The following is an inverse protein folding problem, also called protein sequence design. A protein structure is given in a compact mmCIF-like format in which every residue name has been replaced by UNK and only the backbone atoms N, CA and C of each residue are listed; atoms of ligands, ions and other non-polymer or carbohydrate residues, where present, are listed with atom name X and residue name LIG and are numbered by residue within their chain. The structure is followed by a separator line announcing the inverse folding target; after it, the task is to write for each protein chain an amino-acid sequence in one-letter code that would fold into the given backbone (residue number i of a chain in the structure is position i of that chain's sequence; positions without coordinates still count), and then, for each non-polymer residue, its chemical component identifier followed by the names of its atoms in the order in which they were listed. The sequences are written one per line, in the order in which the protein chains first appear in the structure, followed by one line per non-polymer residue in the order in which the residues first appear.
data_IF_306482796404
#
_entry.id   IF_306482796404
#
_cell.length_a   1.000
_cell.length_b   1.000
_cell.length_c   1.000
_cell.angle_alpha   90.00
_cell.angle_beta   90.00
_cell.angle_gamma   90.00
#
_symmetry.space_group_name_H-M   'P 1'
#
loop_
_entity.id
_entity.type
_entity.pdbx_description
1 polymer ?
#
# COMPACT_ATOMS: atom_id res chain seq x y z
N UNK A 1 -22.65 -15.62 17.90
CA UNK A 1 -22.66 -16.17 16.04
C UNK A 1 -22.47 -14.27 15.23
N UNK A 2 -20.95 -14.66 14.94
CA UNK A 2 -21.31 -13.30 13.85
C UNK A 2 -21.81 -13.11 12.70
N UNK A 3 -22.16 -12.36 12.07
CA UNK A 3 -22.87 -12.43 10.40
C UNK A 3 -21.52 -12.75 9.96
N UNK A 4 -21.51 -14.11 9.04
CA UNK A 4 -20.52 -13.93 7.73
C UNK A 4 -20.96 -13.00 6.37
N UNK A 5 -20.06 -11.77 6.37
CA UNK A 5 -20.44 -10.81 5.25
C UNK A 5 -20.02 -11.57 4.33
N UNK A 6 -21.03 -11.78 3.32
CA UNK A 6 -20.44 -12.58 1.77
C UNK A 6 -19.68 -10.78 1.62
N UNK A 7 -18.53 -11.16 0.99
CA UNK A 7 -17.80 -10.68 0.21
C UNK A 7 -18.67 -10.80 -1.16
N UNK A 8 -18.41 -9.10 -1.68
CA UNK A 8 -19.04 -9.87 -3.40
C UNK A 8 -18.48 -10.90 -4.06
N UNK A 9 -18.92 -11.76 -4.52
CA UNK A 9 -18.42 -13.14 -5.05
C UNK A 9 -17.79 -12.23 -6.94
N UNK A 10 -16.54 -11.97 -6.45
CA UNK A 10 -15.81 -11.43 -8.05
C UNK A 10 -15.94 -13.15 -8.73
N UNK A 11 -17.00 -12.57 -9.87
CA UNK A 11 -16.92 -13.62 -11.27
C UNK A 11 -15.66 -14.49 -11.41
N UNK A 12 -15.43 -15.22 -11.99
CA UNK A 12 -13.94 -15.62 -12.56
C UNK A 12 -13.45 -15.27 -13.52
N UNK A 13 -14.97 -13.97 -14.47
CA UNK A 13 -14.76 -13.11 -15.79
C UNK A 13 -13.86 -11.70 -15.10
N UNK A 14 -14.73 -11.59 -14.02
CA UNK A 14 -13.64 -10.24 -13.30
C UNK A 14 -12.10 -10.24 -13.22
N UNK A 15 -12.25 -11.36 -12.28
CA UNK A 15 -10.86 -11.74 -11.73
C UNK A 15 -10.28 -11.66 -13.09
N UNK A 16 -10.25 -12.61 -14.57
CA UNK A 16 -9.49 -12.71 -15.58
C UNK A 16 -9.36 -11.29 -16.16
N UNK A 17 -10.80 -10.62 -16.60
CA UNK A 17 -10.11 -9.26 -16.81
C UNK A 17 -9.56 -8.10 -16.04
N UNK A 18 -9.08 -8.60 -14.38
CA UNK A 18 -8.43 -8.00 -14.18
C UNK A 18 -6.84 -7.96 -14.37
N UNK A 19 -6.76 -9.27 -14.36
CA UNK A 19 -5.36 -10.09 -15.23
C UNK A 19 -4.74 -9.25 -15.79
N UNK A 20 -5.87 -9.47 -17.08
CA UNK A 20 -5.42 -8.71 -18.45
C UNK A 20 -5.14 -7.15 -18.50
N UNK A 21 -5.94 -6.21 -17.36
CA UNK A 21 -5.76 -5.24 -17.34
C UNK A 21 -4.06 -5.13 -16.65
N UNK A 22 -3.25 -6.03 -16.06
CA UNK A 22 -1.78 -5.98 -15.77
C UNK A 22 -1.15 -6.22 -16.47
N UNK A 23 -0.38 -5.64 -17.15
CA UNK A 23 -0.04 -5.72 -18.39
C UNK A 23 1.87 -5.13 -17.88
N UNK A 24 2.31 -4.22 -17.14
CA UNK A 24 3.55 -4.39 -16.75
C UNK A 24 4.35 -5.48 -16.39
N UNK A 25 5.58 -5.31 -16.22
CA UNK A 25 6.82 -6.07 -15.86
C UNK A 25 8.07 -5.26 -15.34
N UNK A 26 9.32 -6.05 -15.43
CA UNK A 26 10.36 -5.19 -14.71
C UNK A 26 10.68 -4.22 -15.43
N UNK A 27 10.97 -4.71 -17.00
CA UNK A 27 10.98 -3.86 -18.09
C UNK A 27 11.11 -2.21 -18.16
N UNK A 28 9.66 -2.24 -17.66
CA UNK A 28 8.58 -0.91 -17.39
C UNK A 28 8.96 -0.20 -16.05
N UNK A 29 9.77 0.04 -15.13
CA UNK A 29 10.29 0.46 -14.04
C UNK A 29 11.95 0.59 -14.63
N UNK A 30 12.46 1.32 -14.86
CA UNK A 30 13.28 1.55 -15.00
C UNK A 30 14.31 2.49 -14.10
N UNK A 31 14.99 2.64 -13.23
CA UNK A 31 15.77 4.07 -12.17
C UNK A 31 15.04 5.35 -13.02
N UNK A 32 14.89 5.89 -12.01
CA UNK A 32 14.43 7.23 -11.81
C UNK A 32 12.62 7.30 -12.50
N UNK A 33 11.87 5.78 -12.51
CA UNK A 33 10.60 6.13 -12.88
C UNK A 33 10.05 6.66 -11.60
N UNK A 34 9.03 7.88 -11.51
CA UNK A 34 8.31 8.61 -10.48
C UNK A 34 6.97 7.67 -10.64
N UNK A 35 6.25 7.54 -10.25
CA UNK A 35 4.72 7.12 -10.32
C UNK A 35 3.66 7.60 -9.17
N UNK A 36 2.47 8.25 -9.49
CA UNK A 36 1.61 8.94 -8.24
C UNK A 36 0.26 7.93 -8.61
N UNK A 37 -0.27 7.28 -7.00
CA UNK A 37 -1.70 6.81 -7.06
C UNK A 37 -2.50 7.58 -7.10
N UNK A 38 -3.84 6.85 -7.54
CA UNK A 38 -5.44 7.40 -7.32
C UNK A 38 -4.88 7.48 -5.34
N UNK A 39 -5.97 8.36 -5.16
CA UNK A 39 -6.22 9.13 -3.80
C UNK A 39 -7.56 7.70 -3.15
N UNK A 40 -7.21 7.44 -1.97
CA UNK A 40 -7.84 6.89 -0.91
C UNK A 40 -8.29 7.41 0.11
N UNK A 41 -9.63 6.90 0.56
CA UNK A 41 -10.10 8.26 1.39
C UNK A 41 -10.26 7.18 2.97
N UNK A 42 -9.52 7.09 4.12
CA UNK A 42 -9.18 7.01 5.17
C UNK A 42 -10.70 7.10 5.98
N UNK A 43 -11.58 6.44 6.14
CA UNK A 43 -12.85 7.00 7.30
C UNK A 43 -12.19 6.63 8.47
N UNK A 44 -13.30 6.73 9.66
CA UNK A 44 -13.11 6.66 11.25
C UNK A 44 -13.62 4.98 11.47
N UNK A 45 -14.34 4.57 10.42
CA UNK A 45 -14.89 2.87 10.68
C UNK A 45 -13.43 2.21 10.18
N UNK A 46 -13.02 2.36 8.98
CA UNK A 46 -12.14 1.82 8.99
C UNK A 46 -10.73 1.25 9.71
N UNK A 47 -10.36 3.04 10.31
CA UNK A 47 -9.49 3.15 11.53
C UNK A 47 -9.72 1.62 12.66
N UNK A 48 -10.92 1.96 13.02
CA UNK A 48 -11.56 1.51 14.02
C UNK A 48 -11.42 -0.30 14.17
N UNK A 49 -11.97 -0.71 12.66
CA UNK A 49 -12.18 -1.97 12.17
C UNK A 49 -10.73 -2.81 12.27
N UNK A 50 -9.54 -1.65 11.67
CA UNK A 50 -8.26 -2.13 11.53
C UNK A 50 -7.35 -2.45 12.62
N UNK A 51 -7.62 -1.59 13.83
CA UNK A 51 -7.18 -1.51 14.98
C UNK A 51 -7.58 -2.52 15.92
N UNK A 52 -9.34 -3.05 15.62
CA UNK A 52 -9.62 -3.86 16.01
C UNK A 52 -8.96 -5.47 16.30
N UNK A 53 -8.57 -5.93 15.05
CA UNK A 53 -8.49 -6.53 14.54
C UNK A 53 -6.45 -6.60 14.43
N UNK A 54 -5.79 -5.65 14.39
CA UNK A 54 -4.25 -5.84 14.12
C UNK A 54 -3.62 -4.62 15.37
N UNK A 55 -4.15 -3.83 16.15
CA UNK A 55 -3.30 -2.61 16.93
C UNK A 55 -4.44 -2.12 17.42
N UNK A 56 -4.99 -2.86 18.63
CA UNK A 56 -5.91 -2.82 19.20
C UNK A 56 -5.75 -1.47 20.83
N UNK A 57 -5.11 -0.24 20.28
CA UNK A 57 -4.65 0.78 21.13
C UNK A 57 -5.72 1.40 21.06
N UNK A 58 -6.01 2.34 22.11
CA UNK A 58 -7.06 3.10 22.87
C UNK A 58 -7.23 3.84 21.63
N UNK A 59 -5.85 4.96 21.10
CA UNK A 59 -6.24 6.18 20.44
C UNK A 59 -6.51 5.61 18.93
N UNK A 60 -6.64 4.54 18.77
CA UNK A 60 -7.03 3.52 16.86
C UNK A 60 -8.40 3.11 17.25
N UNK A 61 -8.54 3.07 18.55
CA UNK A 61 -10.32 2.21 18.68
C UNK A 61 -11.65 2.87 18.93
N UNK A 62 -11.22 4.36 19.98
CA UNK A 62 -12.56 4.89 20.45
C UNK A 62 -11.80 6.57 20.32
N UNK A 63 -12.91 6.75 19.73
CA UNK A 63 -12.94 8.57 19.86
C UNK A 63 -12.91 9.68 20.53
N UNK A 64 -13.56 9.46 21.64
CA UNK A 64 -13.92 9.76 22.96
C UNK A 64 -12.37 9.60 23.52
N UNK A 65 -12.26 8.30 23.88
CA UNK A 65 -10.85 8.27 24.63
C UNK A 65 -9.61 8.57 23.94
N UNK A 66 -9.61 8.53 23.02
CA UNK A 66 -8.31 9.23 21.97
C UNK A 66 -7.95 10.66 22.09
N UNK A 67 -9.20 11.16 22.38
CA UNK A 67 -9.34 13.02 23.05
C UNK A 67 -7.96 12.98 24.13
N UNK A 68 -8.20 12.38 24.94
CA UNK A 68 -7.33 12.17 26.11
C UNK A 68 -6.05 11.72 25.91
N UNK A 69 -5.35 11.63 24.59
CA UNK A 69 -3.93 10.92 24.09
C UNK A 69 -3.29 12.03 23.67
N UNK A 70 -1.87 11.67 23.38
CA UNK A 70 -0.54 12.42 22.65
C UNK A 70 -1.36 13.17 21.45
N UNK A 71 -1.97 12.44 21.27
CA UNK A 71 -3.23 12.10 19.37
C UNK A 71 -3.77 13.35 19.94
N UNK A 72 -4.79 13.80 20.49
CA UNK A 72 -5.87 14.60 20.77
C UNK A 72 -6.65 14.00 19.88
N UNK A 73 -7.08 12.89 19.69
CA UNK A 73 -8.52 12.45 18.90
C UNK A 73 -7.91 11.03 18.24
N UNK A 74 -9.19 10.60 17.36
CA UNK A 74 -8.39 9.44 16.60
C UNK A 74 -7.77 9.41 15.35
N UNK A 75 -6.64 8.54 15.20
CA UNK A 75 -5.74 7.94 14.74
C UNK A 75 -5.79 6.53 13.88
N UNK A 76 -5.42 6.71 12.62
CA UNK A 76 -5.16 5.69 12.13
C UNK A 76 -3.59 4.69 12.83
N UNK A 77 -3.83 3.44 12.97
CA UNK A 77 -2.51 2.27 13.38
C UNK A 77 -1.39 2.44 11.99
N UNK A 78 0.06 2.94 12.23
CA UNK A 78 0.99 3.66 11.08
C UNK A 78 0.48 2.12 10.32
N UNK A 79 0.28 0.97 10.96
CA UNK A 79 -0.10 -0.68 10.32
C UNK A 79 -1.03 -0.39 9.31
N UNK A 80 -2.32 0.34 9.58
CA UNK A 80 -3.10 0.65 8.70
C UNK A 80 -2.82 1.52 7.38
N UNK A 81 -2.10 1.99 7.69
CA UNK A 81 -1.47 3.54 6.73
C UNK A 81 -0.86 2.40 5.85
N UNK A 82 0.20 1.59 6.00
CA UNK A 82 0.63 1.25 5.56
C UNK A 82 0.11 0.09 4.70
N UNK A 83 -0.81 -0.46 5.19
CA UNK A 83 -1.74 -1.73 4.23
C UNK A 83 -2.37 -0.92 3.35
N UNK A 84 -2.83 0.33 3.53
CA UNK A 84 -3.50 1.36 2.64
C UNK A 84 -2.30 2.01 1.80
N UNK A 85 -1.36 2.48 2.34
CA UNK A 85 -0.10 2.33 1.00
C UNK A 85 0.25 1.12 0.04
N UNK A 86 0.18 -0.11 0.58
CA UNK A 86 0.30 -1.09 0.00
C UNK A 86 -0.73 -1.24 -1.07
N UNK A 87 -1.92 -0.94 -0.87
CA UNK A 87 -2.97 -1.52 -2.14
C UNK A 87 -2.72 -0.32 -3.42
N UNK A 88 -2.61 1.10 -2.88
CA UNK A 88 -2.12 1.91 -3.75
C UNK A 88 -1.01 1.36 -4.28
N UNK A 89 0.08 1.14 -3.78
CA UNK A 89 1.30 0.31 -4.19
C UNK A 89 0.93 -0.21 -5.45
N UNK A 90 0.59 -1.51 -5.20
CA UNK A 90 0.04 -2.52 -5.97
C UNK A 90 -1.18 -1.97 -7.50
N UNK A 91 -2.05 -1.49 -7.32
CA UNK A 91 -2.97 -0.97 -8.07
C UNK A 91 -2.28 0.48 -9.38
N UNK A 92 -1.08 0.78 -8.60
CA UNK A 92 -0.22 1.91 -9.35
C UNK A 92 0.70 1.10 -10.03
N UNK A 93 1.27 -0.11 -9.64
CA UNK A 93 2.51 -0.48 -10.63
C UNK A 93 1.95 -1.35 -11.46
N UNK A 94 0.43 -2.40 -11.60
CA UNK A 94 0.07 -2.82 -12.48
C UNK A 94 1.09 -3.90 -12.69
N UNK A 95 1.29 -4.97 -12.17
CA UNK A 95 2.06 -5.98 -12.22
C UNK A 95 1.79 -7.38 -12.74
N UNK A 96 1.87 -7.57 -13.92
CA UNK A 96 1.54 -9.26 -14.46
C UNK A 96 2.34 -9.97 -13.73
N UNK A 97 1.59 -11.38 -12.52
CA UNK A 97 2.33 -12.13 -12.49
C UNK A 97 2.41 -11.37 -10.30
N UNK A 98 2.40 -10.26 -10.31
CA UNK A 98 2.86 -9.54 -9.18
C UNK A 98 3.83 -9.40 -8.73
N UNK A 99 3.99 -8.75 -7.59
CA UNK A 99 5.25 -7.97 -7.24
C UNK A 99 5.56 -9.02 -5.82
N UNK A 100 6.60 -9.64 -5.66
CA UNK A 100 7.43 -10.35 -4.23
C UNK A 100 8.41 -8.86 -3.76
N UNK A 101 7.41 -8.92 -2.34
CA UNK A 101 8.50 -7.78 -1.22
C UNK A 101 9.62 -8.51 -0.59
N UNK A 102 10.45 -8.08 -0.80
CA UNK A 102 12.00 -8.41 -0.24
C UNK A 102 12.33 -8.23 1.23
N UNK A 103 12.05 -7.01 1.62
CA UNK A 103 12.32 -5.99 2.49
C UNK A 103 12.06 -4.87 2.66
N UNK A 104 11.52 -4.14 3.82
CA UNK A 104 11.16 -2.92 4.07
C UNK A 104 12.19 -2.19 4.97
N UNK A 105 13.05 -0.74 4.47
CA UNK A 105 13.95 -0.16 5.33
C UNK A 105 13.21 1.44 5.14
N UNK A 106 13.96 1.52 6.68
CA UNK A 106 13.63 2.97 7.30
C UNK A 106 11.79 3.43 7.30
N UNK A 107 11.13 2.41 7.47
CA UNK A 107 9.86 2.91 7.68
C UNK A 107 9.50 3.60 8.83
N UNK A 108 8.88 5.14 8.24
CA UNK A 108 8.82 6.14 9.34
C UNK A 108 7.06 6.67 9.29
N UNK A 109 6.33 7.39 10.31
CA UNK A 109 5.05 7.60 10.20
C UNK A 109 5.26 8.47 10.86
N UNK A 110 5.91 10.38 10.31
CA UNK A 110 6.53 11.30 10.93
C UNK A 110 5.04 12.04 11.18
N UNK A 111 3.58 11.53 10.52
CA UNK A 111 2.32 12.56 11.09
C UNK A 111 1.09 11.73 11.27
N UNK A 112 0.62 11.58 11.77
CA UNK A 112 -1.09 10.54 11.92
C UNK A 112 -1.99 10.52 10.93
N UNK A 113 -2.64 10.21 10.28
CA UNK A 113 -3.38 10.15 9.22
C UNK A 113 -4.72 10.00 10.33
N UNK A 114 -5.33 10.93 10.05
CA UNK A 114 -6.75 10.77 10.98
C UNK A 114 -8.24 10.69 9.91
N UNK A 115 -9.58 10.32 10.32
CA UNK A 115 -10.54 9.83 9.78
C UNK A 115 -11.36 10.93 8.70
N UNK A 116 -11.04 10.71 7.53
CA UNK A 116 -11.65 11.91 6.36
C UNK A 116 -10.32 12.16 5.24
N UNK A 117 -8.59 11.62 6.12
CA UNK A 117 -8.10 12.58 5.14
C UNK A 117 -7.75 11.55 4.36
N UNK A 118 -7.23 11.94 2.97
CA UNK A 118 -7.16 11.22 1.55
C UNK A 118 -6.06 11.06 1.22
N UNK A 119 -5.45 9.69 1.67
CA UNK A 119 -4.13 9.99 1.05
C UNK A 119 -3.73 9.69 -0.36
N UNK A 120 -2.51 9.65 -0.58
CA UNK A 120 -2.14 9.11 -2.24
C UNK A 120 -0.30 8.82 -2.32
N UNK A 121 0.00 8.03 -2.66
CA UNK A 121 1.11 7.08 -3.12
C UNK A 121 2.02 7.93 -4.15
N UNK A 122 3.00 8.18 -3.30
CA UNK A 122 4.43 8.48 -4.77
C UNK A 122 5.52 7.63 -4.78
N UNK A 123 5.68 7.36 -5.65
CA UNK A 123 6.80 5.90 -5.94
C UNK A 123 7.65 6.18 -6.97
N UNK A 124 9.52 6.06 -6.13
CA UNK A 124 10.08 6.61 -7.49
C UNK A 124 10.98 5.54 -6.94
N UNK A 125 11.27 4.77 -8.00
CA UNK A 125 12.19 3.40 -8.21
C UNK A 125 14.15 4.17 -8.29
N UNK A 126 14.92 4.16 -7.34
CA UNK A 126 16.19 4.46 -7.37
C UNK A 126 17.05 3.72 -8.11
N UNK A 127 16.64 1.69 -7.96
CA UNK A 127 17.55 1.27 -8.20
C UNK A 127 16.73 0.11 -9.12
N UNK A 128 17.29 -0.34 -10.49
CA UNK A 128 16.53 -2.05 -11.32
C UNK A 128 17.74 -2.37 -11.74
N UNK A 129 17.62 -3.50 -11.83
CA UNK A 129 18.64 -4.73 -11.75
C UNK A 129 18.34 -5.77 -12.30
N UNK A 130 18.65 -6.93 -12.77
CA UNK A 130 17.80 -8.19 -13.40
C UNK A 130 18.71 -9.07 -12.17
N UNK A 131 17.50 -10.21 -11.41
CA UNK A 131 17.90 -11.03 -10.43
C UNK A 131 19.06 -11.99 -11.05
N UNK A 132 19.96 -12.19 -10.31
CA UNK A 132 21.24 -12.73 -10.07
C UNK A 132 20.93 -14.88 -10.20
N UNK A 133 20.10 -14.82 -9.20
CA UNK A 133 19.52 -15.62 -8.52
C UNK A 133 18.11 -16.39 -9.36
N UNK A 134 17.63 -15.53 -10.09
CA UNK A 134 16.65 -15.91 -10.35
C UNK A 134 16.13 -15.32 -11.88
N UNK A 135 16.94 -15.69 -13.46
CA UNK A 135 16.66 -15.26 -14.34
C UNK A 135 16.15 -15.01 -15.15
N UNK A 136 14.63 -15.54 -14.68
CA UNK A 136 12.89 -14.69 -15.46
C UNK A 136 12.68 -13.25 -14.29
N UNK A 137 13.35 -12.66 -13.67
CA UNK A 137 13.17 -11.56 -12.55
C UNK A 137 13.87 -10.56 -12.96
N UNK A 138 13.31 -9.31 -12.44
CA UNK A 138 14.24 -8.16 -11.94
C UNK A 138 14.47 -7.88 -10.61
N UNK A 139 14.89 -7.20 -9.98
CA UNK A 139 14.89 -6.27 -8.54
C UNK A 139 15.04 -5.19 -8.39
N UNK A 140 14.10 -4.27 -7.94
CA UNK A 140 13.78 -2.62 -7.87
C UNK A 140 13.95 -2.37 -6.72
N UNK A 141 14.77 -1.42 -6.38
CA UNK A 141 14.74 -0.52 -5.14
C UNK A 141 13.80 0.55 -5.18
N UNK A 142 13.18 1.23 -4.31
CA UNK A 142 12.19 1.55 -4.46
C UNK A 142 11.63 2.21 -2.93
N UNK A 143 10.99 3.96 -2.97
CA UNK A 143 11.14 5.01 -1.83
C UNK A 143 9.82 5.23 -2.10
N UNK A 144 8.90 4.92 -1.43
CA UNK A 144 7.69 4.92 -1.31
C UNK A 144 6.90 6.48 -0.56
N UNK A 145 6.68 7.22 -0.66
CA UNK A 145 5.92 8.55 0.26
C UNK A 145 4.66 8.60 0.19
N UNK A 146 3.58 8.24 0.99
CA UNK A 146 2.28 8.51 1.28
C UNK A 146 2.22 10.10 1.81
N UNK A 147 1.15 10.93 1.47
CA UNK A 147 0.92 11.84 1.67
C UNK A 147 -0.56 12.04 1.73
N UNK A 148 -1.01 13.08 2.83
CA UNK A 148 -2.66 13.13 2.59
C UNK A 148 -2.98 14.25 1.69
N UNK A 149 -4.27 14.94 2.04
CA UNK A 149 -4.30 15.77 0.91
C UNK A 149 -3.76 17.38 0.89
N UNK A 150 -3.19 17.73 2.00
CA UNK A 150 -2.35 18.59 2.87
C UNK A 150 -1.14 19.13 1.98
N UNK A 151 -0.66 17.68 1.66
CA UNK A 151 0.22 17.34 1.01
C UNK A 151 1.54 16.95 2.11
N UNK A 152 1.13 16.87 3.38
CA UNK A 152 2.15 16.25 4.81
C UNK A 152 2.20 15.14 4.50
N UNK A 153 3.62 14.59 4.47
CA UNK A 153 4.47 13.02 4.07
C UNK A 153 3.50 12.26 5.53
N UNK A 154 3.12 10.91 5.93
CA UNK A 154 1.90 10.97 6.83
C UNK A 154 2.62 9.13 6.56
N UNK A 155 3.29 8.89 5.71
CA UNK A 155 4.73 7.41 5.66
C UNK A 155 5.44 7.79 4.20
N UNK A 156 6.88 7.23 5.15
CA UNK A 156 7.49 7.02 4.04
C UNK A 156 8.39 5.66 4.62
N UNK A 157 8.95 5.08 3.21
CA UNK A 157 9.91 3.55 2.97
C UNK A 157 10.77 3.32 2.19
N UNK A 158 11.99 2.92 2.53
CA UNK A 158 12.50 2.47 1.05
C UNK A 158 12.02 0.81 1.25
N UNK A 159 11.86 -0.13 0.17
CA UNK A 159 11.33 -1.27 -0.57
C UNK A 159 12.06 -1.97 -1.34
N UNK A 160 12.40 -3.01 -1.12
CA UNK A 160 13.35 -4.18 -2.12
C UNK A 160 12.43 -4.84 -2.87
N UNK A 161 12.07 -5.29 -4.11
CA UNK A 161 11.37 -6.14 -4.49
C UNK A 161 11.94 -6.76 -6.09
N UNK A 162 10.92 -8.10 -5.94
CA UNK A 162 11.14 -8.77 -7.08
C UNK A 162 9.93 -8.68 -8.19
N UNK A 163 10.34 -8.46 -9.52
CA UNK A 163 9.01 -8.65 -10.53
C UNK A 163 9.04 -9.62 -11.53
N UNK A 164 8.69 -10.32 -12.59
CA UNK A 164 8.34 -10.56 -13.37
C UNK A 164 9.72 -9.87 -14.51
N UNK A 165 10.50 -10.74 -15.11
CA UNK A 165 10.82 -9.64 -16.20
C UNK A 165 10.22 -9.47 -17.44
N UNK A 166 9.19 -10.54 -17.83
CA UNK A 166 8.20 -10.22 -18.93
C UNK A 166 6.59 -10.64 -18.13
N UNK A 167 5.71 -9.70 -18.82
CA UNK A 167 4.89 -10.21 -18.51
C UNK A 167 4.59 -11.64 -18.55
N UNK A 168 3.74 -12.18 -17.55
CA UNK A 168 3.71 -13.58 -18.11
C UNK A 168 2.25 -13.41 -17.92
N UNK A 169 1.60 -13.24 -18.47
CA UNK A 169 0.19 -13.76 -19.28
C UNK A 169 0.45 -14.65 -20.40
N UNK A 170 -0.27 -15.79 -20.08
CA UNK A 170 -0.68 -16.78 -21.23
C UNK A 170 -1.56 -16.45 -22.35
#
# INVERSE_FOLDING_TARGET
MLPQRRFPSCSRRDYASMIQAMSRAFKDFPAGTCLISSTDRVTADAIMEFARAFDPQIFHRDPKSAQQTLFGGLAASGWHTAAVSMRLFVETMEVAGGIIGMGVDELKWPNAVRPGDELRLEIEILEARRSKSRPGYGIIRILNVTKNQRGEVVQSFMANAMLPARSSVP
#
